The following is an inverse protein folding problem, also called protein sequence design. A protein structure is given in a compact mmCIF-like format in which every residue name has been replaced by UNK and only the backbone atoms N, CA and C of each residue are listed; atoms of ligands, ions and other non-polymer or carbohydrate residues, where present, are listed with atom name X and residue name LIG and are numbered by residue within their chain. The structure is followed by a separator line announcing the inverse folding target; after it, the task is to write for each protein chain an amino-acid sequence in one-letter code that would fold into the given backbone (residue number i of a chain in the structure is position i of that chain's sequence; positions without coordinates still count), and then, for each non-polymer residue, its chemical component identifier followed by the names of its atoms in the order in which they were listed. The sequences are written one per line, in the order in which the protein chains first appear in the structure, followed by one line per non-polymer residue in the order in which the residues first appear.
data_IF_903941136791
#
_entry.id   IF_903941136791
#
_cell.length_a   1.000
_cell.length_b   1.000
_cell.length_c   1.000
_cell.angle_alpha   90.00
_cell.angle_beta   90.00
_cell.angle_gamma   90.00
#
_symmetry.space_group_name_H-M   'P 1'
#
loop_
_entity.id
_entity.type
_entity.pdbx_description
1 polymer ?
#
# COMPACT_ATOMS: atom_id res chain seq x y z
N UNK A 1 -12.41 -10.11 -13.44
CA UNK A 1 -13.54 -10.37 -12.60
C UNK A 1 -14.11 -11.62 -12.41
N UNK A 2 -13.72 -12.78 -13.48
CA UNK A 2 -14.11 -14.03 -13.31
C UNK A 2 -12.78 -14.69 -12.96
N UNK A 3 -12.98 -15.45 -12.15
CA UNK A 3 -11.83 -16.26 -11.54
C UNK A 3 -11.89 -17.83 -12.03
N UNK A 4 -13.17 -18.38 -12.63
CA UNK A 4 -13.31 -19.38 -12.80
C UNK A 4 -15.48 -19.60 -13.25
N UNK A 5 -15.41 -20.26 -14.51
CA UNK A 5 -16.97 -20.38 -14.92
C UNK A 5 -17.05 -21.62 -16.05
N UNK A 6 -18.26 -22.42 -15.13
CA UNK A 6 -18.33 -24.02 -15.62
C UNK A 6 -20.43 -23.62 -15.53
N UNK A 7 -20.18 -24.36 -16.87
CA UNK A 7 -22.24 -24.50 -16.65
C UNK A 7 -22.41 -24.75 -15.42
N UNK A 8 -23.71 -24.07 -15.08
CA UNK A 8 -24.31 -23.80 -13.87
C UNK A 8 -23.11 -23.43 -12.68
N UNK A 9 -22.26 -22.56 -12.56
CA UNK A 9 -21.46 -22.47 -11.30
C UNK A 9 -20.37 -21.36 -12.19
N UNK A 10 -20.34 -20.10 -11.05
CA UNK A 10 -19.30 -19.33 -11.79
C UNK A 10 -18.43 -18.63 -10.25
N UNK A 11 -17.80 -18.25 -10.37
CA UNK A 11 -16.62 -17.82 -9.17
C UNK A 11 -16.43 -16.42 -9.93
N UNK A 12 -17.13 -15.44 -9.15
CA UNK A 12 -15.78 -14.36 -9.10
C UNK A 12 -14.99 -14.17 -8.15
N UNK A 13 -14.03 -13.23 -8.43
CA UNK A 13 -13.02 -12.82 -7.69
C UNK A 13 -12.68 -11.35 -7.86
N UNK A 14 -12.70 -10.16 -6.39
CA UNK A 14 -12.59 -8.88 -6.95
C UNK A 14 -12.10 -8.49 -5.42
N UNK A 15 -11.32 -7.81 -5.20
CA UNK A 15 -10.21 -6.93 -4.11
C UNK A 15 -11.58 -6.78 -3.45
N UNK A 16 -12.64 -5.52 -3.81
CA UNK A 16 -13.45 -4.96 -3.27
C UNK A 16 -14.38 -5.96 -2.09
N UNK A 17 -14.66 -7.29 -2.86
CA UNK A 17 -15.48 -8.43 -2.06
C UNK A 17 -14.86 -9.05 -0.60
N UNK A 18 -13.45 -8.14 -0.68
CA UNK A 18 -12.99 -8.79 0.80
C UNK A 18 -13.49 -7.48 1.94
N UNK A 19 -14.18 -6.38 1.90
CA UNK A 19 -15.25 -5.65 2.23
C UNK A 19 -16.37 -6.94 2.67
N UNK A 20 -16.50 -6.83 4.21
CA UNK A 20 -17.90 -7.82 4.76
C UNK A 20 -19.16 -7.10 4.36
N UNK A 21 -19.11 -5.87 4.62
CA UNK A 21 -20.15 -4.93 4.17
C UNK A 21 -21.23 -5.50 2.67
N UNK A 22 -19.93 -4.71 1.89
CA UNK A 22 -19.97 -5.19 0.29
C UNK A 22 -20.62 -6.65 -0.14
N UNK A 23 -19.58 -7.48 0.47
CA UNK A 23 -19.98 -9.05 0.56
C UNK A 23 -21.53 -9.18 0.57
N UNK A 24 -21.72 -8.65 1.56
CA UNK A 24 -23.07 -8.95 2.47
C UNK A 24 -24.70 -8.71 1.63
N UNK A 25 -24.24 -6.99 0.74
CA UNK A 25 -25.19 -6.25 -0.23
C UNK A 25 -24.82 -7.71 -1.35
N UNK A 26 -23.39 -7.79 -1.83
CA UNK A 26 -23.64 -8.79 -3.24
C UNK A 26 -24.64 -9.94 -3.34
N UNK A 27 -23.98 -10.83 -1.96
CA UNK A 27 -24.53 -11.83 -1.76
C UNK A 27 -25.99 -12.09 -1.42
N UNK A 28 -26.78 -10.87 -0.83
CA UNK A 28 -27.85 -10.69 -1.18
C UNK A 28 -28.90 -10.51 -2.27
N UNK A 29 -28.01 -9.64 -2.68
CA UNK A 29 -28.73 -9.37 -4.42
C UNK A 29 -28.71 -10.47 -5.21
N UNK A 30 -27.43 -11.39 -5.10
CA UNK A 30 -27.77 -12.76 -5.93
C UNK A 30 -28.81 -13.93 -5.44
N UNK A 31 -28.50 -14.07 -3.78
CA UNK A 31 -29.75 -14.70 -3.43
C UNK A 31 -31.00 -14.56 -3.70
N UNK A 32 -31.43 -12.90 -4.26
CA UNK A 32 -32.48 -12.74 -4.74
C UNK A 32 -32.78 -13.07 -6.28
N UNK A 33 -32.00 -13.72 -6.97
CA UNK A 33 -31.92 -13.75 -8.68
C UNK A 33 -32.70 -15.34 -8.34
N UNK A 34 -34.06 -15.54 -9.36
CA UNK A 34 -34.60 -16.50 -9.78
C UNK A 34 -33.46 -17.25 -10.56
N UNK A 35 -33.40 -18.54 -10.24
CA UNK A 35 -32.83 -19.46 -10.97
C UNK A 35 -31.05 -19.49 -9.87
N UNK A 36 -30.73 -18.73 -8.66
CA UNK A 36 -29.73 -19.36 -7.87
C UNK A 36 -30.29 -20.36 -7.25
N UNK A 37 -29.06 -21.23 -6.96
CA UNK A 37 -29.41 -22.34 -6.38
C UNK A 37 -28.51 -22.62 -5.14
N UNK A 38 -27.16 -21.75 -5.42
CA UNK A 38 -26.64 -22.15 -3.87
C UNK A 38 -25.33 -20.55 -4.29
N UNK A 39 -24.96 -20.00 -2.81
CA UNK A 39 -23.44 -19.19 -2.66
C UNK A 39 -22.99 -19.58 -1.79
N UNK A 40 -21.28 -19.12 -2.18
CA UNK A 40 -20.36 -19.28 -1.28
C UNK A 40 -19.59 -18.49 -1.25
N UNK A 41 -19.48 -17.82 -0.21
CA UNK A 41 -18.70 -16.52 0.11
C UNK A 41 -17.63 -16.52 1.01
N UNK A 42 -16.32 -15.97 0.67
CA UNK A 42 -14.90 -15.87 1.17
C UNK A 42 -14.78 -14.49 0.92
N UNK A 43 -14.49 -13.82 2.00
CA UNK A 43 -14.28 -12.32 2.24
C UNK A 43 -12.58 -12.22 2.51
N UNK A 44 -11.77 -13.47 2.91
CA UNK A 44 -10.39 -13.29 2.95
C UNK A 44 -9.72 -13.86 1.78
N UNK A 45 -10.43 -14.26 0.85
CA UNK A 45 -9.71 -14.56 -0.44
C UNK A 45 -10.76 -13.23 -1.87
N UNK A 46 -11.45 -12.86 -1.16
CA UNK A 46 -12.54 -11.79 -1.97
C UNK A 46 -12.82 -12.13 -3.11
N UNK A 47 -13.82 -13.29 -2.70
CA UNK A 47 -14.28 -14.34 -3.86
C UNK A 47 -15.74 -15.08 -3.63
N UNK A 48 -16.77 -14.43 -4.53
CA UNK A 48 -17.93 -15.42 -4.30
C UNK A 48 -18.34 -16.17 -5.29
N UNK A 49 -18.39 -17.98 -4.95
CA UNK A 49 -18.60 -18.79 -5.57
C UNK A 49 -20.83 -18.75 -5.96
N UNK A 50 -21.12 -18.87 -7.06
CA UNK A 50 -22.86 -19.15 -7.61
C UNK A 50 -22.91 -20.10 -8.41
N UNK A 51 -23.74 -21.48 -7.46
CA UNK A 51 -23.86 -22.46 -8.37
C UNK A 51 -25.21 -21.62 -8.93
N UNK A 52 -26.29 -21.86 -10.27
CA UNK A 52 -27.00 -21.47 -10.63
C UNK A 52 -27.64 -22.59 -12.09
N UNK A 53 -29.24 -22.90 -11.92
CA UNK A 53 -29.68 -23.78 -12.86
C UNK A 53 -29.51 -22.65 -14.46
N UNK A 54 -29.91 -23.68 -15.62
CA UNK A 54 -30.07 -23.00 -16.82
C UNK A 54 -30.77 -21.71 -16.96
N UNK A 55 -32.01 -21.69 -16.20
CA UNK A 55 -32.67 -20.05 -16.57
C UNK A 55 -31.96 -18.80 -16.58
N UNK A 56 -30.69 -19.47 -15.72
CA UNK A 56 -29.73 -17.87 -15.58
C UNK A 56 -29.16 -17.61 -16.75
N UNK A 57 -28.93 -16.99 -17.52
CA UNK A 57 -27.25 -16.79 -18.31
C UNK A 57 -26.11 -16.29 -17.90
N UNK A 58 -25.46 -16.86 -17.94
CA UNK A 58 -23.75 -16.76 -16.79
C UNK A 58 -23.56 -15.18 -17.09
N UNK A 59 -23.74 -14.86 -18.29
CA UNK A 59 -23.24 -13.33 -18.69
C UNK A 59 -24.46 -12.71 -18.39
N UNK A 60 -25.33 -12.35 -17.69
CA UNK A 60 -26.34 -11.38 -16.92
C UNK A 60 -25.56 -11.78 -15.31
N UNK A 61 -25.01 -12.86 -14.43
CA UNK A 61 -24.34 -12.35 -13.48
C UNK A 61 -23.30 -11.77 -13.46
N UNK A 62 -22.38 -12.09 -14.78
CA UNK A 62 -21.40 -11.46 -14.63
C UNK A 62 -21.62 -9.82 -14.96
N UNK A 63 -22.64 -9.45 -15.54
CA UNK A 63 -22.75 -7.85 -16.24
C UNK A 63 -22.91 -7.41 -14.58
N UNK A 64 -24.01 -8.38 -14.06
CA UNK A 64 -24.52 -7.38 -12.38
C UNK A 64 -22.88 -7.57 -11.69
N UNK A 65 -22.11 -8.39 -11.47
CA UNK A 65 -21.06 -8.64 -10.89
C UNK A 65 -20.24 -7.36 -10.89
N UNK A 66 -20.31 -7.09 -12.23
CA UNK A 66 -19.78 -5.78 -12.85
C UNK A 66 -19.70 -4.51 -12.49
N UNK A 67 -21.03 -4.31 -12.77
CA UNK A 67 -22.10 -3.24 -12.01
C UNK A 67 -22.10 -2.64 -10.75
N UNK A 68 -21.78 -3.73 -10.08
CA UNK A 68 -21.69 -3.81 -8.34
C UNK A 68 -20.23 -3.21 -7.77
N UNK A 69 -19.20 -3.69 -8.84
CA UNK A 69 -17.71 -3.46 -8.31
C UNK A 69 -17.79 -1.85 -8.93
N UNK A 70 -18.10 -2.12 -10.17
CA UNK A 70 -17.94 0.07 -10.07
C UNK A 70 -18.76 0.67 -9.16
N UNK A 71 -20.19 -0.03 -9.30
CA UNK A 71 -20.66 1.42 -8.14
C UNK A 71 -19.83 1.60 -6.65
N UNK A 72 -19.33 0.45 -6.26
CA UNK A 72 -18.57 0.26 -5.07
C UNK A 72 -17.45 0.86 -5.07
N UNK A 73 -16.54 0.96 -6.60
CA UNK A 73 -15.82 1.89 -6.60
C UNK A 73 -15.58 2.80 -6.65
N UNK A 74 -16.69 3.89 -7.15
CA UNK A 74 -17.09 4.92 -7.39
C UNK A 74 -17.48 5.91 -5.72
N UNK A 75 -18.36 5.01 -5.24
CA UNK A 75 -18.27 5.15 -3.64
C UNK A 75 -17.23 4.93 -2.97
N UNK A 76 -16.30 3.93 -2.83
CA UNK A 76 -14.28 4.53 -2.23
C UNK A 76 -13.87 5.54 -2.58
N UNK A 77 -14.16 5.87 -3.87
CA UNK A 77 -13.13 6.90 -5.08
C UNK A 77 -13.90 8.00 -4.31
N UNK A 78 -15.10 8.46 -3.68
CA UNK A 78 -15.70 9.57 -2.90
C UNK A 78 -15.37 9.41 -1.59
N UNK A 79 -15.48 7.75 -0.82
CA UNK A 79 -14.85 8.03 0.49
C UNK A 79 -13.61 8.10 0.81
N UNK A 80 -12.98 8.01 -0.56
CA UNK A 80 -11.39 7.60 -0.38
C UNK A 80 -10.58 9.29 0.64
N UNK A 81 -10.31 9.18 1.80
CA UNK A 81 -9.88 9.72 2.52
C UNK A 81 -8.96 10.46 1.70
N UNK A 82 -8.63 11.82 1.55
CA UNK A 82 -7.91 13.17 1.21
C UNK A 82 -6.32 12.87 1.76
N UNK A 83 -5.57 12.30 0.56
CA UNK A 83 -4.03 11.91 0.56
C UNK A 83 -3.53 12.76 1.95
N UNK A 84 -3.32 11.72 2.73
CA UNK A 84 -2.91 12.16 4.03
C UNK A 84 -1.98 13.36 3.94
N UNK A 85 -2.20 14.36 4.79
CA UNK A 85 -1.61 15.44 5.34
C UNK A 85 -0.24 15.26 5.32
N UNK A 86 1.01 16.33 4.38
CA UNK A 86 2.43 15.97 4.84
C UNK A 86 2.25 16.15 6.21
N UNK A 87 2.69 15.40 7.20
CA UNK A 87 3.12 15.13 8.85
C UNK A 87 4.25 16.33 8.86
N UNK A 88 4.56 17.47 9.35
CA UNK A 88 5.45 18.29 9.69
C UNK A 88 6.02 17.74 10.68
N UNK A 89 7.40 17.53 10.05
CA UNK A 89 8.48 17.50 11.05
C UNK A 89 8.85 18.29 12.22
N UNK A 90 9.40 17.50 12.98
CA UNK A 90 9.17 17.96 14.29
C UNK A 90 10.91 18.61 14.66
N UNK A 91 11.48 19.79 15.08
CA UNK A 91 12.54 20.40 15.00
C UNK A 91 13.44 19.26 15.58
N UNK A 92 13.36 18.40 16.23
CA UNK A 92 14.53 17.47 16.67
C UNK A 92 14.16 16.26 15.63
N UNK A 93 13.43 15.99 14.63
CA UNK A 93 13.30 15.09 13.69
C UNK A 93 14.33 15.20 12.24
N UNK A 94 14.09 16.97 12.27
CA UNK A 94 14.58 18.22 11.54
C UNK A 94 16.45 17.89 11.70
N UNK A 95 16.60 17.90 12.68
CA UNK A 95 18.22 17.84 13.19
C UNK A 95 18.55 16.73 13.24
N UNK A 96 18.20 15.52 13.56
CA UNK A 96 18.43 14.35 13.48
C UNK A 96 18.64 13.91 11.69
N UNK A 97 17.59 14.30 11.16
CA UNK A 97 17.81 14.34 9.82
C UNK A 97 18.68 15.02 8.99
N UNK A 98 19.05 15.83 9.56
CA UNK A 98 20.40 16.92 8.61
C UNK A 98 21.65 16.37 9.13
N UNK A 99 21.75 16.11 10.42
CA UNK A 99 22.96 15.64 10.98
C UNK A 99 23.01 14.11 10.17
N UNK A 100 22.12 12.88 9.98
CA UNK A 100 22.26 11.92 9.08
C UNK A 100 22.64 11.91 8.07
N UNK A 101 21.90 13.16 7.24
CA UNK A 101 22.45 13.25 5.55
C UNK A 101 23.50 13.89 5.50
N UNK A 102 24.08 14.60 6.72
CA UNK A 102 25.49 15.46 6.58
C UNK A 102 26.63 14.73 6.62
N UNK A 103 26.62 13.31 7.33
CA UNK A 103 27.10 12.41 7.92
C UNK A 103 27.38 11.36 6.32
N UNK A 104 26.22 11.12 5.49
CA UNK A 104 26.46 10.14 4.80
C UNK A 104 26.80 10.97 3.35
N UNK A 105 26.31 12.31 2.94
CA UNK A 105 27.18 13.10 2.07
C UNK A 105 28.56 13.41 2.31
N UNK A 106 28.72 14.02 3.45
CA UNK A 106 30.56 14.24 3.20
C UNK A 106 31.18 12.45 3.67
N UNK A 107 30.86 11.49 4.60
CA UNK A 107 31.55 10.42 3.84
C UNK A 107 31.35 9.72 2.41
N UNK A 108 30.49 9.79 1.73
CA UNK A 108 30.31 9.82 0.08
C UNK A 108 31.61 10.94 -0.35
N UNK A 109 31.39 11.89 -0.33
CA UNK A 109 32.02 13.16 -1.08
C UNK A 109 33.91 12.61 -0.51
N UNK A 110 33.89 12.70 0.94
CA UNK A 110 35.37 11.72 1.39
C UNK A 110 35.76 11.00 0.26
N UNK A 111 35.33 9.98 0.05
CA UNK A 111 35.65 8.45 -0.94
C UNK A 111 35.62 9.42 -2.11
N UNK A 112 34.60 9.75 -2.42
CA UNK A 112 34.80 9.96 -3.98
C UNK A 112 36.10 11.25 -4.35
N UNK A 113 36.20 12.41 -3.87
CA UNK A 113 37.33 12.89 -3.70
C UNK A 113 38.93 12.41 -3.70
N UNK A 114 38.68 11.27 -2.60
CA UNK A 114 40.30 10.67 -2.52
C UNK A 114 40.36 9.82 -3.50
N UNK A 115 39.42 9.26 -4.50
CA UNK A 115 39.31 8.51 -5.51
C UNK A 115 40.30 9.06 -6.97
N UNK A 116 39.61 10.53 -6.72
CA UNK A 116 40.15 11.40 -7.94
C UNK A 116 41.34 12.43 -7.74
N UNK A 117 42.12 11.93 -6.30
CA UNK A 117 43.36 12.54 -5.41
C UNK A 117 43.39 14.40 -5.50
N UNK A 118 42.08 14.36 -4.76
CA UNK A 118 41.47 15.80 -4.61
C UNK A 118 41.74 15.92 -3.61
N UNK A 119 43.34 16.51 -3.32
CA UNK A 119 43.86 16.03 -1.71
C UNK A 119 42.57 17.44 -0.71
N UNK A 120 42.77 18.97 -1.46
CA UNK A 120 42.27 20.02 -0.78
C UNK A 120 40.77 19.71 -0.40
N UNK A 121 40.17 18.83 -1.31
CA UNK A 121 38.64 18.80 -1.44
C UNK A 121 38.79 17.23 -0.40
N UNK A 122 39.42 16.47 -0.34
CA UNK A 122 39.06 15.18 0.51
C UNK A 122 39.14 15.66 1.86
N UNK A 123 40.25 17.05 2.33
CA UNK A 123 40.43 17.00 3.83
C UNK A 123 39.42 18.14 4.17
N UNK A 124 38.81 18.79 3.19
CA UNK A 124 37.16 19.37 3.52
C UNK A 124 35.88 18.72 3.64
N UNK A 125 35.87 17.42 2.82
CA UNK A 125 34.76 16.50 3.32
C UNK A 125 35.78 16.06 4.94
N UNK A 126 36.88 15.50 4.94
CA UNK A 126 36.90 14.77 6.02
C UNK A 126 36.47 16.29 7.21
N UNK A 127 37.11 16.62 7.23
CA UNK A 127 36.76 17.82 8.59
C UNK A 127 35.24 18.12 8.60
N UNK A 128 34.57 18.51 7.58
CA UNK A 128 32.94 18.20 8.12
C UNK A 128 32.59 16.97 8.80
N UNK A 129 32.68 15.52 8.08
CA UNK A 129 32.64 14.25 8.44
C UNK A 129 32.75 14.13 9.88
N UNK A 130 33.96 14.56 10.67
CA UNK A 130 34.30 14.88 11.81
C UNK A 130 33.19 15.30 12.70
N UNK A 131 33.19 16.58 12.18
CA UNK A 131 32.21 17.73 12.67
C UNK A 131 30.48 17.02 12.41
N UNK A 132 30.50 16.51 11.93
CA UNK A 132 28.61 15.33 11.74
C UNK A 132 29.19 14.49 12.51
N UNK A 133 30.00 13.66 13.14
CA UNK A 133 30.05 12.79 13.91
C UNK A 133 30.40 12.95 14.65
N UNK A 134 30.89 13.83 15.68
CA UNK A 134 31.16 14.25 16.70
C UNK A 134 29.61 15.09 17.30
N UNK A 135 28.88 15.97 16.43
CA UNK A 135 27.40 16.41 16.82
C UNK A 135 26.53 15.18 17.02
N UNK A 136 26.87 13.77 16.38
CA UNK A 136 25.91 12.63 16.36
C UNK A 136 26.14 12.08 17.73
N UNK A 137 27.49 12.01 17.94
CA UNK A 137 27.96 11.48 19.69
C UNK A 137 27.36 12.16 20.65
N UNK A 138 27.77 13.68 19.94
CA UNK A 138 26.64 14.70 21.25
C UNK A 138 25.19 14.59 21.66
N UNK A 139 24.68 14.27 20.56
CA UNK A 139 22.88 13.92 20.64
C UNK A 139 22.43 12.72 20.83
N UNK A 140 23.46 11.86 20.77
CA UNK A 140 23.49 10.27 21.40
C UNK A 140 24.58 9.79 22.65
N UNK A 141 25.04 11.04 23.64
CA UNK A 141 25.71 10.67 24.42
C UNK A 141 24.85 10.24 25.67
N UNK A 142 23.66 10.13 26.12
CA UNK A 142 23.10 9.67 26.80
C UNK A 142 22.68 8.22 26.60
N UNK A 143 22.69 7.57 25.56
CA UNK A 143 22.87 5.91 25.15
C UNK A 143 23.76 5.33 25.04
N UNK A 144 24.98 5.94 25.19
CA UNK A 144 26.30 5.61 25.74
C UNK A 144 27.29 5.16 26.75
N UNK A 145 26.91 6.46 28.00
CA UNK A 145 27.03 6.55 29.55
C UNK A 145 25.97 5.70 30.71
N UNK A 146 24.90 4.89 29.71
CA UNK A 146 24.36 4.51 30.66
C UNK A 146 23.91 2.91 30.46
#
# INVERSE_FOLDING_TARGET
MIASCIEGRIRFRHPALSDPELLEIVTSQLAAMPGITEIEANPRTGSVLVSHDASVATSDLVAMAEALAATHAEALAEAAPAKPAKKNMTPAQLKRRTQKIGLATCMAGAVATGLADTKAAHLTFGFALAGFAAWHLYMHRRRFLA
#
